data_IF_630422339298
#
_entry.id   IF_630422339298
#
_cell.length_a   1.000
_cell.length_b   1.000
_cell.length_c   1.000
_cell.angle_alpha   90.00
_cell.angle_beta   90.00
_cell.angle_gamma   90.00
#
_symmetry.space_group_name_H-M   'P 1'
#
loop_
_entity.id
_entity.type
_entity.pdbx_description
1 polymer ?
#
# COMPACT_ATOMS: atom_id res chain seq x y z
N UNK A 1 -18.22 -10.26 22.94
CA UNK A 1 -18.00 -11.58 22.25
C UNK A 1 -17.09 -11.35 21.21
N UNK A 2 -15.39 -11.73 21.25
CA UNK A 2 -14.95 -12.56 20.19
C UNK A 2 -14.97 -13.58 19.61
N UNK A 3 -16.11 -12.76 18.59
CA UNK A 3 -15.67 -13.81 17.23
C UNK A 3 -14.53 -14.49 16.55
N UNK A 4 -14.05 -15.94 17.38
CA UNK A 4 -13.03 -16.57 16.58
C UNK A 4 -13.33 -16.29 15.15
N UNK A 5 -12.27 -16.00 14.00
CA UNK A 5 -12.03 -15.53 12.50
C UNK A 5 -11.67 -17.18 12.61
N UNK A 6 -12.49 -17.60 12.40
CA UNK A 6 -12.62 -19.19 11.49
C UNK A 6 -12.73 -19.25 9.76
N UNK A 7 -11.55 -19.11 9.32
CA UNK A 7 -11.60 -18.82 7.63
C UNK A 7 -11.66 -20.52 7.67
N UNK A 8 -12.76 -20.69 6.32
CA UNK A 8 -12.64 -21.95 5.82
C UNK A 8 -10.99 -22.20 4.88
N UNK A 9 -10.83 -23.57 4.42
CA UNK A 9 -10.02 -23.92 4.34
C UNK A 9 -9.90 -23.25 2.28
N UNK A 10 -10.99 -22.89 2.01
CA UNK A 10 -11.13 -22.24 0.39
C UNK A 10 -10.29 -20.66 0.79
N UNK A 11 -10.94 -19.94 1.86
CA UNK A 11 -10.51 -18.36 2.25
C UNK A 11 -9.16 -18.40 2.54
N UNK A 12 -7.68 -19.45 3.01
CA UNK A 12 -6.69 -19.53 3.51
C UNK A 12 -6.47 -19.87 2.26
N UNK A 13 -6.47 -20.51 1.28
CA UNK A 13 -6.20 -21.04 0.00
C UNK A 13 -6.44 -19.56 -0.78
N UNK A 14 -7.18 -18.65 -0.65
CA UNK A 14 -7.40 -17.20 -1.55
C UNK A 14 -6.52 -16.54 -0.61
N UNK A 15 -6.49 -15.98 0.66
CA UNK A 15 -5.24 -15.33 1.14
C UNK A 15 -4.03 -15.88 0.91
N UNK A 16 -3.65 -16.98 0.85
CA UNK A 16 -2.30 -17.51 0.65
C UNK A 16 -1.38 -17.14 -0.97
N UNK A 17 -2.13 -17.18 -2.07
CA UNK A 17 -2.48 -17.29 -3.22
C UNK A 17 -2.18 -15.24 -3.13
N UNK A 18 -3.28 -14.51 -2.84
CA UNK A 18 -3.11 -12.95 -2.70
C UNK A 18 -1.70 -12.38 -2.31
N UNK A 19 -1.57 -13.36 -0.86
CA UNK A 19 0.20 -13.25 -0.29
C UNK A 19 1.16 -13.26 -1.00
N UNK A 20 1.02 -14.01 -1.55
CA UNK A 20 2.10 -14.85 -2.75
C UNK A 20 2.33 -13.73 -4.06
N UNK A 21 1.07 -13.48 -4.08
CA UNK A 21 1.26 -12.31 -5.62
C UNK A 21 1.59 -11.08 -4.80
N UNK A 22 1.32 -10.84 -3.57
CA UNK A 22 1.83 -9.10 -2.96
C UNK A 22 3.23 -9.63 -3.10
N UNK A 23 4.09 -10.48 -2.39
CA UNK A 23 5.29 -10.87 -1.88
C UNK A 23 5.86 -10.56 -3.63
N UNK A 24 5.48 -11.39 -4.82
CA UNK A 24 6.35 -11.31 -5.91
C UNK A 24 5.90 -10.10 -6.52
N UNK A 25 5.05 -9.28 -6.63
CA UNK A 25 4.97 -7.75 -7.09
C UNK A 25 5.40 -6.91 -6.52
N UNK A 26 5.97 -7.02 -5.45
CA UNK A 26 6.58 -5.99 -4.73
C UNK A 26 8.31 -6.09 -4.42
N UNK A 27 8.56 -7.96 -5.12
CA UNK A 27 9.78 -7.86 -5.14
C UNK A 27 10.44 -7.42 -6.42
N UNK A 28 9.34 -7.70 -7.39
CA UNK A 28 9.55 -7.65 -8.77
C UNK A 28 9.48 -6.10 -9.07
N UNK A 29 8.21 -5.59 -8.71
CA UNK A 29 7.87 -4.30 -8.77
C UNK A 29 8.86 -3.29 -8.57
N UNK A 30 9.34 -3.80 -7.54
CA UNK A 30 10.94 -2.73 -6.76
C UNK A 30 11.39 -2.27 -7.98
N UNK A 31 11.80 -3.14 -9.15
CA UNK A 31 12.63 -2.40 -9.83
C UNK A 31 11.94 -1.33 -11.16
N UNK A 32 10.51 -1.24 -10.92
CA UNK A 32 10.15 -0.25 -11.41
C UNK A 32 10.11 1.27 -10.72
N UNK A 33 10.92 2.33 -11.12
CA UNK A 33 10.83 3.19 -10.04
C UNK A 33 11.17 4.86 -11.11
N UNK A 34 9.96 6.02 -11.00
CA UNK A 34 9.41 6.93 -11.80
C UNK A 34 10.49 8.00 -10.64
N UNK A 35 11.29 8.38 -11.00
CA UNK A 35 12.03 9.45 -9.94
C UNK A 35 12.43 8.72 -8.68
N UNK A 36 12.92 9.56 -7.51
CA UNK A 36 13.21 8.42 -6.18
C UNK A 36 12.56 7.24 -5.94
N UNK A 37 11.75 7.45 -5.87
CA UNK A 37 10.51 6.05 -5.68
C UNK A 37 10.31 5.14 -6.28
N UNK A 38 9.94 4.17 -6.02
CA UNK A 38 9.75 3.15 -6.43
C UNK A 38 7.91 2.76 -6.54
N UNK A 39 7.19 2.40 -7.81
CA UNK A 39 6.17 2.06 -7.73
C UNK A 39 5.63 1.14 -6.84
N UNK A 40 4.02 1.23 -6.75
CA UNK A 40 3.91 0.04 -5.61
C UNK A 40 2.39 -0.73 -6.25
N UNK A 41 2.88 -1.52 -7.17
CA UNK A 41 2.19 -2.57 -8.01
C UNK A 41 0.94 -3.43 -6.97
N UNK A 42 1.89 -3.53 -5.49
CA UNK A 42 0.59 -4.48 -4.62
C UNK A 42 -0.41 -4.01 -3.83
N UNK A 43 -0.32 -2.86 -4.36
CA UNK A 43 -1.83 -2.23 -4.37
C UNK A 43 -3.12 -3.05 -4.97
N UNK A 44 -3.09 -3.27 -5.69
CA UNK A 44 -4.35 -4.14 -6.65
C UNK A 44 -4.62 -5.16 -5.63
N UNK A 45 -3.53 -6.16 -5.45
CA UNK A 45 -3.85 -7.53 -4.59
C UNK A 45 -4.36 -7.01 -3.44
N UNK A 46 -4.14 -5.97 -2.83
CA UNK A 46 -4.17 -5.50 -1.40
C UNK A 46 -5.55 -5.19 -0.75
N UNK A 47 -6.07 -4.62 -2.34
CA UNK A 47 -7.27 -3.96 -2.20
C UNK A 47 -7.83 -5.43 -2.69
N UNK A 48 -8.11 -6.18 -3.58
CA UNK A 48 -8.60 -7.06 -3.79
C UNK A 48 -8.65 -8.96 -2.37
N UNK A 49 -7.78 -8.29 -1.91
CA UNK A 49 -7.93 -9.27 -0.30
C UNK A 49 -8.37 -8.27 0.44
N UNK A 50 -8.50 -6.85 0.97
CA UNK A 50 -9.24 -6.35 2.15
C UNK A 50 -10.65 -5.94 1.34
N UNK A 51 -11.20 -6.43 0.07
CA UNK A 51 -12.69 -6.53 -0.33
C UNK A 51 -13.30 -7.61 0.25
N UNK A 52 -12.60 -8.53 -0.62
CA UNK A 52 -13.29 -9.95 -0.37
C UNK A 52 -12.99 -10.52 1.10
N UNK A 53 -12.33 -10.69 1.35
CA UNK A 53 -12.08 -11.20 3.03
C UNK A 53 -11.81 -10.48 4.11
N UNK A 54 -12.07 -8.93 4.34
CA UNK A 54 -12.07 -7.84 5.15
C UNK A 54 -10.97 -7.20 5.40
N UNK A 55 -10.90 -6.00 6.73
CA UNK A 55 -10.01 -5.71 6.72
C UNK A 55 -8.96 -6.06 7.50
N UNK A 56 -9.04 -6.85 8.06
CA UNK A 56 -7.93 -7.67 9.10
C UNK A 56 -7.05 -8.71 7.95
N UNK A 57 -7.49 -8.85 6.83
CA UNK A 57 -6.71 -9.67 5.65
C UNK A 57 -5.95 -8.93 4.63
N UNK A 58 -6.94 -7.53 4.82
CA UNK A 58 -6.33 -6.11 3.87
C UNK A 58 -5.15 -5.61 4.85
N UNK A 59 -5.03 -5.67 6.03
CA UNK A 59 -3.61 -5.33 6.81
C UNK A 59 -2.80 -6.27 6.90
N UNK A 60 -3.28 -7.79 6.68
CA UNK A 60 -1.95 -8.63 6.97
C UNK A 60 -1.42 -8.77 5.36
N UNK A 61 -1.70 -8.28 4.28
CA UNK A 61 -1.32 -8.35 3.20
C UNK A 61 -0.74 -6.90 2.77
N UNK A 62 -0.83 -5.98 3.41
CA UNK A 62 -0.23 -4.63 3.66
C UNK A 62 1.55 -4.83 4.36
N UNK A 63 0.88 -5.25 5.73
CA UNK A 63 1.98 -5.39 6.34
C UNK A 63 3.52 -6.49 5.49
N UNK A 64 2.48 -7.61 4.77
CA UNK A 64 3.45 -8.53 3.86
C UNK A 64 3.99 -7.94 3.19
N UNK A 65 3.51 -6.60 2.20
CA UNK A 65 3.74 -5.68 1.71
C UNK A 65 5.08 -4.89 1.96
N UNK A 66 4.88 -4.26 3.22
CA UNK A 66 5.82 -3.29 4.47
C UNK A 66 6.91 -3.73 4.48
N UNK A 67 6.91 -5.43 4.74
CA UNK A 67 8.77 -5.77 4.91
C UNK A 67 9.04 -6.27 3.89
N UNK A 68 8.13 -6.12 2.58
CA UNK A 68 9.29 -6.42 1.82
C UNK A 68 10.14 -5.27 1.15
N UNK A 69 9.24 -3.75 1.24
CA UNK A 69 9.51 -2.70 1.26
C UNK A 69 10.62 -2.79 1.62
N UNK A 70 10.33 -2.67 3.29
CA UNK A 70 11.68 -2.92 4.71
C UNK A 70 12.72 -3.71 3.87
N UNK A 71 12.82 -4.72 3.32
CA UNK A 71 14.47 -5.41 3.22
C UNK A 71 14.50 -4.60 2.02
N UNK A 72 14.04 -4.24 0.76
CA UNK A 72 14.25 -3.98 -0.42
C UNK A 72 15.02 -2.10 0.18
N UNK A 73 14.48 -1.66 0.89
CA UNK A 73 15.41 -0.81 1.54
C UNK A 73 16.59 -1.20 2.10
N UNK A 74 16.44 -2.06 3.43
CA UNK A 74 18.07 -2.69 4.12
C UNK A 74 19.18 -3.27 2.97
N UNK A 75 18.53 -3.42 1.85
CA UNK A 75 19.40 -3.86 0.61
C UNK A 75 19.95 -2.88 -0.30
N UNK A 76 19.30 -1.16 -0.19
CA UNK A 76 19.96 -0.32 -0.66
C UNK A 76 19.70 -0.47 -2.27
N UNK A 77 18.33 -0.89 -2.48
CA UNK A 77 18.01 -1.05 -3.82
C UNK A 77 17.90 0.00 -4.49
N UNK A 78 17.79 0.99 -4.02
CA UNK A 78 17.71 2.50 -4.43
C UNK A 78 18.51 3.81 -3.50
N UNK A 79 19.37 3.88 -4.46
CA UNK A 79 20.14 5.56 -3.93
C UNK A 79 19.35 6.25 -2.57
N UNK A 80 17.91 6.68 -2.75
CA UNK A 80 16.88 7.30 -1.58
C UNK A 80 17.02 6.19 -0.90
N UNK A 81 16.87 4.96 -0.43
CA UNK A 81 16.70 3.93 0.68
C UNK A 81 17.58 3.80 1.13
N UNK A 82 19.15 4.07 0.75
CA UNK A 82 20.64 4.49 1.60
C UNK A 82 20.31 5.45 2.18
N UNK A 83 20.05 6.73 2.34
CA UNK A 83 19.86 7.58 2.76
C UNK A 83 18.82 7.45 3.52
N UNK A 84 17.67 7.36 3.33
CA UNK A 84 16.81 7.24 4.81
C UNK A 84 17.02 6.37 5.36
N UNK A 85 17.88 5.44 5.32
CA UNK A 85 18.02 4.35 6.05
C UNK A 85 19.26 4.49 7.22
N UNK A 86 20.41 5.47 6.68
CA UNK A 86 21.22 5.25 7.49
C UNK A 86 21.38 6.51 7.92
N UNK A 87 20.08 7.68 8.05
CA UNK A 87 19.97 8.76 8.60
C UNK A 87 18.97 8.62 9.76
N UNK A 88 17.88 8.19 9.01
CA UNK A 88 16.49 7.91 10.10
C UNK A 88 16.08 6.75 10.16
N UNK A 89 16.42 5.34 10.77
CA UNK A 89 16.48 4.39 10.21
C UNK A 89 14.69 3.71 11.04
N UNK A 90 14.59 4.02 12.53
CA UNK A 90 13.50 4.01 12.91
C UNK A 90 11.85 4.66 12.30
N UNK A 91 12.22 5.93 11.62
CA UNK A 91 10.80 6.56 11.27
C UNK A 91 11.03 5.41 10.07
N UNK A 92 11.63 5.32 9.22
CA UNK A 92 12.01 4.64 7.89
C UNK A 92 10.97 3.10 8.06
N UNK A 93 11.23 2.56 9.67
CA UNK A 93 10.85 1.23 9.43
C UNK A 93 9.73 1.68 9.79
N UNK A 94 8.97 2.02 10.75
CA UNK A 94 7.90 2.29 11.01
C UNK A 94 7.12 3.02 9.45
N UNK A 95 7.43 3.30 8.96
CA UNK A 95 6.98 4.40 7.28
C UNK A 95 6.93 3.00 6.27
N UNK A 96 8.02 2.42 6.47
CA UNK A 96 7.76 0.95 5.52
C UNK A 96 6.19 0.04 5.54
N UNK A 97 6.05 -0.24 7.19
CA UNK A 97 5.52 -0.95 7.44
C UNK A 97 4.38 -0.53 7.18
N UNK A 98 3.90 0.81 8.17
CA UNK A 98 2.48 1.14 8.80
C UNK A 98 1.75 1.54 7.35
N UNK A 99 2.35 2.06 6.87
CA UNK A 99 2.29 2.56 5.23
C UNK A 99 0.58 1.90 4.81
N UNK A 100 1.35 1.00 3.81
CA UNK A 100 0.20 -0.16 3.40
C UNK A 100 -0.41 -0.84 4.34
N UNK A 101 -0.06 -1.24 5.94
CA UNK A 101 -1.13 -1.69 6.53
C UNK A 101 -2.29 -1.49 6.60
N UNK A 102 -2.10 -0.06 7.27
CA UNK A 102 -3.12 1.28 7.76
C UNK A 102 -3.69 1.07 6.61
N UNK A 103 -3.44 1.42 5.06
CA UNK A 103 -3.81 1.54 3.56
C UNK A 103 -5.04 0.27 3.57
N UNK A 104 -4.70 -1.23 3.67
CA UNK A 104 -5.08 -2.37 3.67
C UNK A 104 -6.11 -2.38 4.27
N UNK A 105 -6.20 -1.95 5.82
CA UNK A 105 -7.32 -2.15 7.11
C UNK A 105 -8.08 -1.23 6.40
N UNK A 106 -7.65 -0.04 6.12
CA UNK A 106 -8.59 1.33 5.66
C UNK A 106 -9.43 0.98 4.98
N UNK A 107 -9.02 0.10 3.63
CA UNK A 107 -9.89 -0.38 2.11
C UNK A 107 -11.02 -0.86 2.68
N UNK A 108 -10.68 -2.12 3.14
CA UNK A 108 -11.86 -3.27 3.86
C UNK A 108 -12.33 -2.58 4.87
N UNK A 109 -12.28 -1.93 5.79
CA UNK A 109 -13.38 -0.95 6.67
C UNK A 109 -14.10 0.00 5.69
N UNK A 110 -13.72 0.66 4.91
CA UNK A 110 -14.70 1.40 3.94
C UNK A 110 -15.34 0.87 3.20
N UNK A 111 -14.92 0.10 2.37
CA UNK A 111 -16.19 -1.03 1.56
C UNK A 111 -16.96 -1.84 2.69
N UNK A 112 -17.00 -2.55 3.59
CA UNK A 112 -17.59 -3.23 4.79
C UNK A 112 -18.58 -1.62 4.77
N UNK A 113 -18.35 -0.37 5.18
CA UNK A 113 -19.44 0.28 5.51
C UNK A 113 -20.28 0.92 4.21
N UNK A 114 -19.57 0.54 2.98
CA UNK A 114 -20.48 0.88 1.63
C UNK A 114 -21.19 -0.12 0.92
N UNK A 115 -20.95 -1.25 0.94
CA UNK A 115 -21.18 -2.40 0.38
C UNK A 115 -23.07 -2.47 0.26
N UNK A 116 -23.14 -2.12 1.38
CA UNK A 116 -24.88 -2.30 1.69
C UNK A 116 -25.43 -1.39 1.07
N UNK A 117 -24.69 -0.06 0.54
CA UNK A 117 -25.96 0.80 -0.18
C UNK A 117 -25.50 0.75 -1.38
N UNK A 118 -24.52 1.10 -2.00
CA UNK A 118 -23.96 1.00 -3.23
C UNK A 118 -22.79 0.40 -3.36
N UNK A 119 -22.53 -1.47 -3.85
CA UNK A 119 -21.55 -1.73 -4.11
C UNK A 119 -20.91 -1.59 -4.68
N UNK A 120 -21.12 -1.03 -6.08
CA UNK A 120 -19.88 -0.35 -7.12
C UNK A 120 -19.50 0.91 -6.54
N UNK A 121 -20.24 1.52 -6.02
CA UNK A 121 -19.11 3.26 -5.22
C UNK A 121 -18.45 2.01 -4.45
N UNK A 122 -18.46 1.27 -3.57
CA UNK A 122 -17.83 0.57 -2.14
C UNK A 122 -16.06 0.52 -2.89
N UNK A 123 -16.93 -0.60 -3.96
CA UNK A 123 -15.17 -0.90 -4.39
C UNK A 123 -14.68 0.03 -5.00
N UNK A 124 -15.18 0.79 -6.01
CA UNK A 124 -13.99 2.53 -6.24
C UNK A 124 -13.51 3.22 -5.52
N UNK A 125 -14.17 3.35 -3.81
CA UNK A 125 -13.86 4.02 -3.08
C UNK A 125 -12.88 3.80 -1.97
N UNK A 126 -13.21 2.35 -1.97
CA UNK A 126 -12.01 1.24 -1.71
C UNK A 126 -10.66 1.10 -2.41
N UNK A 127 -10.76 1.06 -3.39
CA UNK A 127 -9.71 1.09 -4.31
C UNK A 127 -8.83 2.81 -4.50
N UNK A 128 -9.99 3.48 -4.25
CA UNK A 128 -8.73 4.76 -4.22
C UNK A 128 -8.08 4.85 -2.90
N UNK A 129 -8.83 4.58 -1.46
CA UNK A 129 -8.52 4.86 -0.19
C UNK A 129 -6.86 4.69 0.00
N UNK A 130 -6.75 3.40 -0.61
CA UNK A 130 -5.73 2.51 -0.66
C UNK A 130 -4.02 3.83 -1.06
N UNK A 131 -3.71 4.01 -2.47
CA UNK A 131 -3.31 4.55 -2.49
C UNK A 131 -2.71 6.09 -1.77
N UNK A 132 -4.71 6.50 -1.66
CA UNK A 132 -4.23 7.95 -1.12
C UNK A 132 -3.62 7.88 0.60
N UNK A 133 -4.06 6.85 0.83
CA UNK A 133 -3.63 6.70 2.43
C UNK A 133 -2.28 6.09 2.64
N UNK A 134 -1.85 5.18 1.42
CA UNK A 134 -0.69 4.94 1.38
C UNK A 134 0.52 6.03 1.23
N UNK A 135 0.16 6.83 0.55
CA UNK A 135 0.95 8.09 -0.05
C UNK A 135 0.42 8.85 1.12
N UNK A 136 -0.44 9.58 1.70
CA UNK A 136 -0.96 10.42 3.13
C UNK A 136 0.65 9.86 4.00
N UNK A 137 0.08 8.81 4.55
CA UNK A 137 1.56 8.24 5.77
C UNK A 137 3.11 8.21 5.03
N UNK A 138 2.94 7.74 3.52
CA UNK A 138 4.34 8.24 3.15
C UNK A 138 5.20 9.71 3.39
N UNK A 139 4.07 10.55 2.59
CA UNK A 139 4.32 11.96 3.03
C UNK A 139 4.68 12.53 4.58
N UNK A 140 3.89 12.01 5.72
CA UNK A 140 3.73 12.05 7.03
C UNK A 140 5.14 11.54 7.69
N UNK A 141 5.50 10.10 6.77
CA UNK A 141 7.30 9.66 7.47
C UNK A 141 8.04 10.56 6.62
N UNK A 142 8.31 11.10 5.74
CA UNK A 142 8.79 11.81 4.91
C UNK A 142 9.48 13.36 5.90
N UNK A 143 8.02 13.80 6.47
CA UNK A 143 8.13 14.87 7.33
C UNK A 143 8.95 14.67 8.51
N UNK A 144 8.86 13.39 8.72
CA UNK A 144 9.49 13.10 10.52
C UNK A 144 10.82 12.33 10.10
N UNK A 145 11.28 12.44 8.52
CA UNK A 145 12.98 12.21 8.28
C UNK A 145 14.12 13.11 8.28
N UNK A 146 14.02 13.80 9.35
CA UNK A 146 14.57 15.43 9.55
C UNK A 146 16.19 15.30 8.84
N UNK A 147 16.82 14.16 9.15
CA UNK A 147 18.13 13.64 8.91
C UNK A 147 18.58 13.50 7.65
N UNK A 148 17.80 12.79 6.87
CA UNK A 148 17.63 12.57 5.29
C UNK A 148 16.95 13.39 4.31
N UNK A 149 15.94 13.34 4.54
CA UNK A 149 14.46 14.46 4.01
C UNK A 149 14.90 15.54 3.35
N UNK A 150 15.21 16.23 4.45
CA UNK A 150 15.50 17.64 4.93
C UNK A 150 16.73 18.15 3.75
N UNK A 151 17.87 17.21 4.22
CA UNK A 151 19.21 17.40 3.68
C UNK A 151 19.02 17.03 1.60
N UNK A 152 18.52 16.35 1.69
CA UNK A 152 17.92 15.81 0.20
C UNK A 152 17.34 17.18 -0.34
N UNK A 153 16.51 18.13 0.16
CA UNK A 153 15.90 19.09 -0.19
C UNK A 153 16.74 20.23 -0.10
N UNK A 154 18.00 20.58 -0.14
CA UNK A 154 19.17 21.37 -0.45
C UNK A 154 18.77 22.65 -0.29
N UNK A 155 18.12 23.38 0.49
CA UNK A 155 17.62 24.82 0.50
C UNK A 155 16.06 24.58 -0.10
N UNK A 156 15.52 23.97 -1.02
CA UNK A 156 14.11 23.76 -1.30
C UNK A 156 13.17 23.84 -0.02
N UNK A 157 12.05 24.00 -0.45
CA UNK A 157 10.77 24.03 0.62
C UNK A 157 10.48 22.29 0.36
N UNK A 158 11.10 22.45 2.00
CA UNK A 158 10.82 20.54 2.08
C UNK A 158 9.61 19.50 1.62
N UNK A 159 8.03 20.61 1.93
CA UNK A 159 7.18 20.49 1.56
C UNK A 159 7.19 20.79 -0.21
N UNK A 160 7.34 20.99 -0.55
CA UNK A 160 7.05 20.83 -2.25
C UNK A 160 8.49 20.23 -2.73
N UNK A 161 9.50 19.91 -2.21
CA UNK A 161 10.49 18.71 -2.55
C UNK A 161 9.77 17.34 -2.40
N UNK A 162 8.85 17.30 -1.10
CA UNK A 162 8.15 15.91 -1.17
C UNK A 162 7.33 15.57 -1.52
N UNK A 163 6.40 16.70 -2.07
CA UNK A 163 4.95 16.98 -3.08
C UNK A 163 5.35 16.61 -4.78
N UNK A 164 6.27 17.32 -5.03
CA UNK A 164 6.79 17.43 -6.53
C UNK A 164 8.05 16.76 -7.04
N UNK A 165 8.78 15.83 -6.25
CA UNK A 165 10.28 15.00 -6.37
C UNK A 165 9.63 13.82 -5.59
N UNK A 166 9.39 13.40 -4.81
CA UNK A 166 8.68 12.35 -4.13
C UNK A 166 7.37 11.47 -4.61
N UNK A 167 6.41 12.14 -5.10
CA UNK A 167 5.33 11.98 -4.46
C UNK A 167 4.41 11.85 -5.87
N UNK A 168 4.50 13.28 -6.55
CA UNK A 168 3.52 13.88 -7.25
C UNK A 168 3.04 12.31 -8.41
N UNK A 169 4.35 11.58 -9.25
CA UNK A 169 4.05 10.98 -10.47
C UNK A 169 3.50 9.61 -9.98
N UNK A 170 4.09 8.91 -8.76
CA UNK A 170 3.97 7.87 -8.87
C UNK A 170 2.34 7.95 -7.22
N UNK A 171 2.28 8.82 -7.13
CA UNK A 171 0.73 8.91 -6.60
C UNK A 171 -0.04 8.66 -7.53
N UNK A 172 -0.37 9.57 -8.94
CA UNK A 172 -1.40 9.76 -9.80
C UNK A 172 -1.21 8.55 -10.57
N UNK A 173 -0.33 7.59 -10.54
CA UNK A 173 -0.20 6.63 -11.46
C UNK A 173 -0.93 5.28 -10.84
N UNK A 174 -0.35 5.43 -9.26
CA UNK A 174 -1.10 4.09 -8.13
C UNK A 174 -2.56 4.30 -8.46
N UNK A 175 -3.19 5.55 -8.43
CA UNK A 175 -4.49 6.38 -8.37
C UNK A 175 -4.99 5.61 -9.31
N UNK A 176 -4.66 6.19 -10.69
CA UNK A 176 -5.15 5.41 -11.71
C UNK A 176 -5.56 3.94 -12.12
N UNK A 177 -4.63 3.54 -11.72
CA UNK A 177 -4.26 2.12 -12.04
C UNK A 177 -5.35 1.52 -11.04
N UNK A 178 -4.93 1.61 -10.25
CA UNK A 178 -6.28 1.41 -8.85
C UNK A 178 -8.02 1.66 -9.64
N UNK A 179 -7.97 2.70 -9.94
CA UNK A 179 -9.42 3.32 -10.44
C UNK A 179 -9.73 2.03 -11.64
N UNK A 180 -9.05 2.43 -12.39
CA UNK A 180 -9.18 1.77 -14.07
C UNK A 180 -9.51 0.14 -13.67
N UNK A 181 -8.81 -0.71 -12.39
CA UNK A 181 -9.46 -2.14 -12.16
C UNK A 181 -9.92 -2.25 -11.58
N UNK A 182 -10.85 -1.16 -10.54
CA UNK A 182 -11.98 -1.16 -9.99
C UNK A 182 -13.25 -1.88 -10.86
N UNK A 183 -13.37 -1.68 -11.64
CA UNK A 183 -14.31 -2.07 -12.45
C UNK A 183 -14.24 -3.76 -12.59
N UNK A 184 -12.76 -4.41 -12.89
CA UNK A 184 -12.47 -5.49 -12.68
C UNK A 184 -12.66 -6.43 -11.67
N UNK A 185 -12.14 -5.55 -10.57
CA UNK A 185 -12.25 -6.08 -9.25
C UNK A 185 -13.73 -6.31 -8.89
N UNK A 186 -15.11 -5.21 -9.14
CA UNK A 186 -16.38 -5.27 -8.90
C UNK A 186 -16.75 -6.50 -9.72
N UNK A 187 -16.29 -7.00 -10.73
CA UNK A 187 -16.86 -7.83 -11.84
C UNK A 187 -16.22 -9.60 -10.55
N UNK A 188 -15.17 -9.35 -10.65
CA UNK A 188 -14.33 -10.86 -9.67
C UNK A 188 -15.28 -11.01 -8.39
N UNK A 189 -15.94 -9.89 -7.96
CA UNK A 189 -16.39 -10.27 -6.44
C UNK A 189 -17.77 -10.71 -6.75
N UNK A 190 -18.23 -10.80 -7.83
CA UNK A 190 -20.07 -11.26 -8.29
C UNK A 190 -19.58 -12.90 -8.18
N UNK A 191 -18.61 -13.22 -9.07
CA UNK A 191 -17.96 -14.54 -9.39
C UNK A 191 -17.47 -15.63 -8.21
N UNK A 192 -17.01 -14.45 -6.96
CA UNK A 192 -16.09 -15.53 -5.82
C UNK A 192 -17.03 -15.30 -4.94
N UNK A 193 -17.94 -16.65 -5.31
CA UNK A 193 -18.99 -17.04 -3.67
C UNK A 193 -18.58 -17.87 -2.95
N UNK A 194 -17.86 -16.98 -1.99
CA UNK A 194 -16.59 -17.19 -0.90
C UNK A 194 -17.97 -17.01 0.54
#
# INVERSE_FOLDING_TARGET
MQGKLTFTSKQITGIAVLLALVIVLQAVGGTVSIGPVQLNFTLIPLVLGAIIFGPWVGALLGFASGVVVLIQVIMVMVPFYALIWANDPIVTFLTCVLKTTVAGFLSGLVYNMLKEKKAVLAVFVASAIVPVVNTALFILGCLCMTNSVYAMANGTNVIVFILVSLVSFNFFIELAINLILAPTLHKVLKYIKI
#
